data_IF_650402753866
#
_entry.id   IF_650402753866
#
_cell.length_a   1.000
_cell.length_b   1.000
_cell.length_c   1.000
_cell.angle_alpha   90.00
_cell.angle_beta   90.00
_cell.angle_gamma   90.00
#
_symmetry.space_group_name_H-M   'P 1'
#
loop_
_entity.id
_entity.type
_entity.pdbx_description
1 polymer ?
#
# COMPACT_ATOMS: atom_id res chain seq x y z
N UNK A 1 40.96 -51.70 79.64
CA UNK A 1 40.39 -52.11 78.58
C UNK A 1 39.89 -51.39 77.77
N UNK A 2 40.24 -51.62 76.30
CA UNK A 2 40.32 -50.43 75.38
C UNK A 2 38.27 -49.80 75.07
N UNK A 3 38.41 -48.44 74.36
CA UNK A 3 37.36 -48.37 73.80
C UNK A 3 37.88 -47.35 72.60
N UNK A 4 37.40 -47.86 71.25
CA UNK A 4 37.90 -47.28 70.14
C UNK A 4 37.01 -46.19 69.45
N UNK A 5 37.72 -44.81 68.95
CA UNK A 5 37.14 -43.68 68.37
C UNK A 5 38.54 -42.83 67.34
N UNK A 6 38.15 -43.65 66.29
CA UNK A 6 38.06 -42.51 64.99
C UNK A 6 38.94 -41.99 64.56
N UNK A 7 40.18 -41.97 63.50
CA UNK A 7 39.78 -41.34 62.48
C UNK A 7 40.57 -39.68 62.11
N UNK A 8 42.01 -39.48 62.56
CA UNK A 8 42.63 -38.66 61.04
C UNK A 8 41.84 -37.74 60.64
N UNK A 9 41.98 -36.16 60.09
CA UNK A 9 43.39 -36.12 59.16
C UNK A 9 44.17 -34.67 59.23
N UNK A 10 45.25 -34.47 58.57
CA UNK A 10 46.47 -34.03 58.31
C UNK A 10 45.97 -32.86 57.31
N UNK A 11 46.11 -31.60 57.91
CA UNK A 11 45.99 -30.10 57.42
C UNK A 11 47.58 -30.11 55.89
N UNK A 12 47.01 -30.31 54.72
CA UNK A 12 48.60 -29.92 53.94
C UNK A 12 47.37 -28.08 52.89
N UNK A 13 48.26 -27.07 53.24
CA UNK A 13 47.80 -26.19 52.70
C UNK A 13 48.16 -25.71 51.29
N UNK A 14 47.01 -25.65 50.65
CA UNK A 14 47.07 -25.48 49.45
C UNK A 14 46.49 -23.72 49.10
N UNK A 15 47.14 -22.93 48.40
CA UNK A 15 47.05 -21.70 47.94
C UNK A 15 46.31 -21.82 46.79
N UNK A 16 45.33 -21.27 47.20
CA UNK A 16 44.26 -21.16 45.66
C UNK A 16 44.69 -19.41 45.38
N UNK A 17 45.09 -19.16 44.20
CA UNK A 17 45.22 -17.70 43.79
C UNK A 17 43.63 -18.08 43.06
N UNK A 18 42.58 -17.10 43.11
CA UNK A 18 41.36 -16.63 42.90
C UNK A 18 41.62 -15.62 41.97
N UNK A 19 42.06 -15.76 40.67
CA UNK A 19 41.61 -15.40 38.85
C UNK A 19 40.30 -14.39 39.57
N UNK A 20 40.27 -13.34 39.84
CA UNK A 20 38.69 -12.56 39.25
C UNK A 20 39.15 -12.07 37.93
N UNK A 21 38.02 -13.03 37.16
CA UNK A 21 37.85 -12.60 35.79
C UNK A 21 37.07 -11.15 35.73
N UNK A 22 37.38 -10.06 35.49
CA UNK A 22 37.33 -8.62 35.41
C UNK A 22 36.10 -9.04 34.32
N UNK A 23 34.90 -8.45 34.48
CA UNK A 23 33.48 -8.73 33.52
C UNK A 23 33.78 -7.17 33.23
N UNK A 24 34.09 -6.67 32.14
CA UNK A 24 33.81 -5.59 31.16
C UNK A 24 32.46 -5.73 31.22
N UNK A 25 32.11 -4.62 32.23
CA UNK A 25 30.75 -3.58 31.48
C UNK A 25 30.88 -3.27 30.38
N UNK A 26 29.90 -3.94 28.79
CA UNK A 26 30.08 -3.09 27.80
C UNK A 26 29.36 -2.01 27.84
N UNK A 27 29.93 -1.01 27.70
CA UNK A 27 29.17 0.56 27.72
C UNK A 27 28.16 0.66 26.68
N UNK A 28 26.98 -0.20 27.05
CA UNK A 28 25.85 0.45 26.42
C UNK A 28 25.43 1.73 26.10
N UNK A 29 25.24 2.55 25.01
CA UNK A 29 25.36 3.83 24.56
C UNK A 29 23.42 4.09 24.76
N UNK A 30 23.46 5.33 25.64
CA UNK A 30 22.52 5.83 25.91
C UNK A 30 21.53 6.04 24.95
N UNK A 31 20.22 5.24 25.20
CA UNK A 31 19.33 5.33 23.66
C UNK A 31 19.07 6.87 23.69
N UNK A 32 18.61 7.21 22.70
CA UNK A 32 18.31 8.94 22.09
C UNK A 32 16.53 8.96 22.39
N UNK A 33 16.35 9.89 24.00
CA UNK A 33 15.29 10.18 24.74
C UNK A 33 14.31 10.76 23.34
N UNK A 34 13.43 10.87 22.35
CA UNK A 34 12.48 11.65 22.24
C UNK A 34 11.42 12.22 23.17
N UNK A 35 11.40 13.13 23.18
CA UNK A 35 10.27 13.81 24.43
C UNK A 35 9.43 14.55 23.59
N UNK A 36 8.07 14.17 23.84
CA UNK A 36 6.85 14.62 23.16
C UNK A 36 6.02 15.82 24.13
N UNK A 37 5.29 16.76 23.59
CA UNK A 37 4.73 17.36 24.31
C UNK A 37 3.56 17.24 23.76
N UNK A 38 2.01 16.63 24.89
CA UNK A 38 0.39 16.55 24.23
C UNK A 38 -0.36 18.12 24.94
N UNK A 39 -0.60 18.85 23.97
CA UNK A 39 -1.86 19.71 24.27
C UNK A 39 -2.76 19.65 23.58
N UNK A 40 -4.29 18.93 24.06
CA UNK A 40 -5.56 19.30 23.86
C UNK A 40 -5.92 20.19 22.08
N UNK A 41 -5.49 21.34 22.65
CA UNK A 41 -5.64 22.09 21.61
C UNK A 41 -4.74 22.26 20.53
N UNK A 42 -3.97 21.90 20.14
CA UNK A 42 -3.42 21.67 19.18
C UNK A 42 -3.61 21.29 17.67
N UNK A 43 -4.73 20.62 17.60
CA UNK A 43 -5.05 19.95 16.90
C UNK A 43 -6.14 21.09 15.84
N UNK A 44 -5.69 20.14 14.28
CA UNK A 44 -6.46 21.17 13.29
C UNK A 44 -7.95 19.82 13.33
N UNK A 45 -9.00 21.32 13.49
CA UNK A 45 -10.32 21.11 13.61
C UNK A 45 -11.13 20.65 12.37
N UNK A 46 -11.70 19.60 11.74
CA UNK A 46 -12.69 18.96 10.99
C UNK A 46 -11.54 19.10 9.89
N UNK A 47 -10.43 18.17 10.14
CA UNK A 47 -9.35 17.64 8.94
C UNK A 47 -8.53 16.44 9.60
N UNK A 48 -9.01 15.79 8.34
CA UNK A 48 -7.63 14.69 8.38
C UNK A 48 -7.12 14.19 7.20
N UNK A 49 -6.43 13.33 7.26
CA UNK A 49 -5.27 12.95 6.24
C UNK A 49 -5.95 11.40 5.11
N UNK A 50 -6.38 11.31 4.58
CA UNK A 50 -7.31 10.42 4.07
C UNK A 50 -6.40 9.29 3.50
N UNK A 51 -6.27 8.04 3.74
CA UNK A 51 -5.70 7.16 2.82
C UNK A 51 -3.87 6.93 3.33
N UNK A 52 -3.89 7.08 4.76
CA UNK A 52 -2.41 7.09 4.81
C UNK A 52 -2.41 6.57 6.42
N UNK A 53 -3.69 6.17 7.17
CA UNK A 53 -3.75 5.38 8.45
C UNK A 53 -3.15 4.42 8.39
N UNK A 54 -2.29 3.70 8.63
CA UNK A 54 -1.13 2.59 8.92
C UNK A 54 -1.70 1.66 10.11
N UNK A 55 -2.31 2.25 11.45
CA UNK A 55 -2.72 1.75 12.56
C UNK A 55 -3.59 2.11 12.77
N UNK A 56 -5.17 1.59 13.24
CA UNK A 56 -6.14 2.35 13.66
C UNK A 56 -6.26 1.21 15.10
N UNK A 57 -6.85 2.45 15.84
CA UNK A 57 -7.09 1.71 17.80
C UNK A 57 -7.91 2.42 18.07
N UNK A 58 -8.89 1.63 18.85
CA UNK A 58 -9.79 2.61 19.54
C UNK A 58 -9.15 2.76 21.37
N UNK A 59 -9.75 4.93 20.95
CA UNK A 59 -9.35 4.99 22.29
C UNK A 59 -10.03 5.84 23.42
N UNK A 60 -10.47 6.12 24.37
CA UNK A 60 -11.04 6.62 25.06
C UNK A 60 -10.85 8.57 25.08
N UNK A 61 -9.05 8.60 25.02
CA UNK A 61 -9.55 10.44 25.07
C UNK A 61 -7.96 10.04 23.82
N UNK A 62 -7.83 11.24 23.55
CA UNK A 62 -6.64 11.93 22.25
C UNK A 62 -5.41 11.61 23.20
N UNK A 63 -5.06 11.78 24.21
CA UNK A 63 -3.94 11.14 25.39
C UNK A 63 -3.67 9.71 24.90
N UNK A 64 -4.79 8.81 25.33
CA UNK A 64 -4.41 7.68 24.73
C UNK A 64 -3.67 7.39 23.48
N UNK A 65 -4.34 8.18 22.58
CA UNK A 65 -3.56 8.42 21.30
C UNK A 65 -2.67 8.78 20.85
N UNK A 66 -2.07 9.75 21.08
CA UNK A 66 -0.85 10.43 21.65
C UNK A 66 0.19 9.33 22.21
N UNK A 67 -0.22 9.10 23.35
CA UNK A 67 0.77 7.75 23.94
C UNK A 67 1.15 6.63 23.28
N UNK A 68 0.43 6.41 22.46
CA UNK A 68 0.39 5.14 20.95
C UNK A 68 1.23 5.67 20.42
N UNK A 69 0.81 6.97 19.59
CA UNK A 69 1.99 6.92 18.46
C UNK A 69 3.08 8.08 19.09
N UNK A 70 3.03 8.17 20.32
CA UNK A 70 4.86 8.53 20.49
C UNK A 70 5.56 7.27 20.85
N UNK A 71 5.31 6.35 21.00
CA UNK A 71 6.19 5.32 21.53
C UNK A 71 6.10 4.12 20.29
N UNK A 72 5.39 4.90 19.13
CA UNK A 72 5.53 3.86 17.68
C UNK A 72 6.28 4.98 17.22
N UNK A 73 7.63 4.66 16.93
CA UNK A 73 8.83 5.45 15.90
C UNK A 73 8.34 4.99 14.06
N UNK A 74 7.33 4.86 13.95
CA UNK A 74 6.45 5.07 12.40
C UNK A 74 5.66 6.26 12.53
N UNK A 75 4.90 6.46 13.68
CA UNK A 75 4.10 7.32 13.71
C UNK A 75 4.53 9.26 13.67
N UNK A 76 4.13 9.79 12.43
CA UNK A 76 4.66 11.24 12.39
C UNK A 76 3.09 11.96 13.07
N UNK A 77 2.32 11.73 12.70
CA UNK A 77 1.08 12.24 12.65
C UNK A 77 -0.40 10.84 13.20
N UNK A 78 -0.97 11.94 14.20
CA UNK A 78 -2.17 11.22 14.49
C UNK A 78 -3.63 11.82 14.33
N UNK A 79 -4.65 11.10 14.31
CA UNK A 79 -5.99 11.31 13.98
C UNK A 79 -7.28 11.22 14.73
N UNK A 80 -7.81 11.59 14.62
CA UNK A 80 -9.63 11.29 15.85
C UNK A 80 -10.57 11.74 15.12
N UNK A 81 -11.69 10.79 15.02
CA UNK A 81 -12.95 10.40 14.44
C UNK A 81 -13.69 9.74 15.90
N UNK A 82 -14.79 10.73 17.12
CA UNK A 82 -15.34 10.02 17.97
C UNK A 82 -14.13 9.14 18.58
N UNK A 83 -14.33 7.70 18.84
CA UNK A 83 -13.19 6.65 19.58
C UNK A 83 -11.98 5.93 18.81
N UNK A 84 -12.67 6.41 17.37
CA UNK A 84 -11.36 5.76 16.41
C UNK A 84 -9.83 6.34 16.42
N UNK A 85 -9.06 6.32 17.18
CA UNK A 85 -7.66 6.89 16.79
C UNK A 85 -6.91 6.05 15.61
N UNK A 86 -6.03 6.95 14.91
CA UNK A 86 -5.79 6.41 13.24
C UNK A 86 -3.98 7.10 13.78
N UNK A 87 -3.15 6.20 13.76
CA UNK A 87 -1.76 6.44 13.70
C UNK A 87 -1.22 6.28 11.96
N UNK A 88 -0.83 7.68 11.70
CA UNK A 88 -0.28 8.09 10.28
C UNK A 88 1.34 8.08 9.87
N UNK A 89 1.83 7.80 9.07
CA UNK A 89 3.31 7.63 8.94
C UNK A 89 3.72 8.93 8.17
N UNK A 90 3.25 9.96 7.95
CA UNK A 90 2.77 10.94 7.16
C UNK A 90 2.72 12.38 7.57
N UNK A 91 2.68 13.38 7.73
CA UNK A 91 2.29 14.82 8.04
C UNK A 91 1.78 15.43 6.56
N UNK A 92 0.75 17.08 7.20
CA UNK A 92 0.07 17.16 5.74
C UNK A 92 0.61 18.35 5.05
N UNK A 93 2.08 18.26 5.53
CA UNK A 93 3.53 18.92 4.54
C UNK A 93 3.68 17.80 3.84
N UNK A 94 4.08 16.60 4.50
CA UNK A 94 4.44 15.76 3.33
C UNK A 94 3.44 14.90 2.42
N UNK A 95 2.45 15.23 3.07
CA UNK A 95 0.94 14.69 2.41
C UNK A 95 0.13 15.71 2.16
N UNK A 96 0.07 16.90 1.52
CA UNK A 96 -0.67 18.15 1.28
C UNK A 96 -2.36 17.74 0.72
N UNK A 97 -1.75 17.55 -0.44
CA UNK A 97 -2.77 16.55 -1.46
C UNK A 97 -4.23 16.02 -0.77
N UNK A 98 -3.39 15.05 0.29
CA UNK A 98 -4.71 14.23 1.04
C UNK A 98 -4.78 14.78 2.49
N UNK A 99 -4.70 15.76 2.83
CA UNK A 99 -5.04 16.75 3.89
C UNK A 99 -6.25 17.32 3.46
N UNK A 100 -7.72 16.53 4.13
CA UNK A 100 -8.82 17.36 3.60
C UNK A 100 -9.62 17.35 4.64
N UNK A 101 -10.40 18.88 4.50
CA UNK A 101 -12.18 18.94 5.21
C UNK A 101 -12.67 17.26 5.38
N UNK A 102 -12.74 17.00 6.61
CA UNK A 102 -13.71 15.64 7.24
C UNK A 102 -14.13 16.24 8.58
N UNK A 103 -15.53 16.63 8.68
CA UNK A 103 -15.86 16.92 9.60
C UNK A 103 -16.06 15.71 11.10
N UNK A 104 -15.76 16.26 11.99
CA UNK A 104 -15.53 15.63 13.44
C UNK A 104 -14.34 15.17 13.24
N UNK A 105 -13.49 15.04 12.64
CA UNK A 105 -11.87 14.41 12.83
C UNK A 105 -11.00 15.46 13.15
N UNK A 106 -10.40 15.19 14.67
CA UNK A 106 -9.13 16.16 15.06
C UNK A 106 -7.55 15.39 14.61
N UNK A 107 -7.21 16.26 13.64
CA UNK A 107 -5.20 15.87 13.50
C UNK A 107 -4.87 16.53 14.26
N UNK A 108 -3.68 15.82 14.32
CA UNK A 108 -2.31 16.65 15.49
C UNK A 108 -1.17 15.88 14.63
N UNK A 109 -0.37 16.73 14.54
CA UNK A 109 0.92 16.80 14.38
C UNK A 109 1.33 16.18 15.58
N UNK A 110 2.62 15.01 15.54
CA UNK A 110 3.64 15.03 16.44
C UNK A 110 4.69 15.74 16.99
N UNK A 111 4.55 16.42 17.98
CA UNK A 111 5.78 17.74 18.24
C UNK A 111 7.00 16.71 19.42
N UNK A 112 7.84 16.61 19.06
CA UNK A 112 8.84 15.99 19.29
C UNK A 112 10.42 16.52 19.35
N UNK A 113 10.95 16.13 20.37
CA UNK A 113 12.65 16.95 20.28
C UNK A 113 13.40 15.58 20.51
N UNK A 114 14.56 16.28 19.60
CA UNK A 114 15.68 14.77 20.02
C UNK A 114 16.40 16.07 21.08
N UNK A 115 16.53 14.78 22.48
CA UNK A 115 17.71 15.08 23.68
C UNK A 115 18.68 14.63 23.06
N UNK A 116 19.88 15.29 22.12
CA UNK A 116 21.64 14.49 22.43
C UNK A 116 21.81 14.50 24.11
N UNK A 117 22.67 13.04 23.56
CA UNK A 117 23.41 12.37 24.61
C UNK A 117 24.45 13.39 25.00
N UNK A 118 25.25 13.35 25.61
CA UNK A 118 26.57 14.43 25.82
C UNK A 118 27.60 13.45 26.17
N UNK A 119 27.43 12.29 25.94
CA UNK A 119 28.39 11.27 26.14
C UNK A 119 29.39 11.48 24.51
N UNK A 120 30.64 11.73 25.32
CA UNK A 120 31.41 11.96 24.05
C UNK A 120 32.03 10.55 23.30
N UNK A 121 31.70 9.41 23.58
CA UNK A 121 32.48 8.08 23.33
C UNK A 121 31.16 8.09 22.22
N UNK A 122 29.60 7.76 22.22
CA UNK A 122 28.83 7.33 21.21
C UNK A 122 28.27 8.32 20.42
N UNK A 123 29.48 9.01 19.61
CA UNK A 123 29.46 10.24 18.55
C UNK A 123 29.13 9.74 17.32
N UNK A 124 28.98 8.27 17.03
CA UNK A 124 29.19 7.63 15.08
C UNK A 124 28.09 7.08 15.01
N UNK A 125 27.36 6.84 15.66
CA UNK A 125 26.40 5.64 15.58
C UNK A 125 24.84 6.04 16.39
N UNK A 126 23.58 6.45 16.00
CA UNK A 126 22.50 6.93 15.78
C UNK A 126 22.07 5.54 16.54
N UNK A 127 21.67 5.81 18.15
CA UNK A 127 20.75 4.99 18.48
C UNK A 127 19.87 5.50 19.30
N UNK A 128 18.19 4.77 19.03
CA UNK A 128 16.68 5.49 19.19
C UNK A 128 16.14 4.42 19.68
N UNK A 129 16.77 3.05 19.78
CA UNK A 129 15.94 2.01 19.91
C UNK A 129 14.88 1.42 19.19
N UNK A 130 14.48 2.55 17.83
CA UNK A 130 13.16 2.10 17.06
C UNK A 130 13.55 0.65 16.43
N UNK A 131 14.73 0.39 16.14
CA UNK A 131 14.67 -0.67 15.23
C UNK A 131 14.68 -1.94 16.26
N UNK A 132 15.15 -1.84 17.18
CA UNK A 132 15.11 -2.96 18.30
C UNK A 132 13.45 -2.91 19.14
N UNK A 133 12.77 -1.71 19.28
CA UNK A 133 11.61 -1.71 19.57
C UNK A 133 10.35 -1.81 19.09
N UNK A 134 10.23 -0.95 17.67
CA UNK A 134 9.25 -0.93 17.06
C UNK A 134 9.50 -2.17 16.19
N UNK A 135 10.45 -2.33 15.57
CA UNK A 135 10.25 -3.33 14.52
C UNK A 135 10.09 -2.55 13.64
N UNK A 136 10.41 -1.65 13.01
CA UNK A 136 9.36 -1.20 11.90
C UNK A 136 9.38 -1.57 10.54
N UNK A 137 10.40 -2.34 9.97
CA UNK A 137 10.89 -2.97 8.69
C UNK A 137 9.84 -4.15 8.61
N UNK A 138 9.43 -4.25 7.41
CA UNK A 138 8.59 -5.33 7.20
C UNK A 138 9.30 -6.12 6.09
N UNK A 139 8.84 -7.89 5.99
CA UNK A 139 8.92 -8.47 4.53
C UNK A 139 11.05 -8.77 4.71
N UNK A 140 11.05 -8.75 5.97
CA UNK A 140 12.70 -9.16 5.68
C UNK A 140 13.39 -7.69 5.37
N UNK A 141 13.06 -6.50 5.49
CA UNK A 141 13.84 -5.42 5.49
C UNK A 141 14.86 -5.26 6.50
N UNK A 142 15.79 -4.37 6.96
CA UNK A 142 16.94 -4.56 7.22
C UNK A 142 16.91 -3.07 7.82
N UNK A 143 17.18 -2.49 9.46
CA UNK A 143 16.02 -1.33 10.24
C UNK A 143 17.12 -1.06 10.48
N UNK A 144 17.31 0.77 10.01
CA UNK A 144 18.87 1.63 10.45
C UNK A 144 18.27 2.53 11.03
N UNK A 145 18.82 3.02 11.92
CA UNK A 145 18.01 4.25 13.15
C UNK A 145 19.08 5.39 12.59
N UNK A 146 17.97 6.07 12.50
CA UNK A 146 18.72 7.85 12.12
C UNK A 146 18.06 8.93 13.25
N UNK A 147 19.05 9.60 13.43
CA UNK A 147 18.71 10.87 14.81
C UNK A 147 18.52 11.96 14.32
N UNK A 148 19.05 12.43 12.95
CA UNK A 148 19.08 13.42 12.77
C UNK A 148 17.35 14.47 12.34
N UNK A 149 15.91 13.41 12.59
CA UNK A 149 14.82 14.05 11.88
C UNK A 149 13.98 13.47 13.19
N UNK A 150 13.01 14.11 13.71
CA UNK A 150 11.87 13.41 14.91
C UNK A 150 11.10 12.87 13.81
N UNK A 151 10.81 13.23 12.92
CA UNK A 151 9.96 12.66 11.85
C UNK A 151 10.41 11.32 10.94
N UNK A 152 11.75 11.05 10.88
CA UNK A 152 12.28 10.87 10.19
C UNK A 152 13.49 9.25 10.89
N UNK A 153 12.78 8.57 12.11
CA UNK A 153 13.98 7.84 13.43
C UNK A 153 14.40 6.83 12.74
N UNK A 154 14.21 6.36 11.89
CA UNK A 154 14.79 5.15 10.79
C UNK A 154 14.44 5.25 9.49
N UNK A 155 15.62 4.23 9.18
CA UNK A 155 15.22 3.70 7.27
C UNK A 155 15.20 2.26 7.51
N UNK A 156 14.35 1.82 6.48
CA UNK A 156 14.38 0.50 5.89
C UNK A 156 15.11 0.46 4.71
N UNK A 157 16.72 -0.27 4.63
CA UNK A 157 16.81 -1.57 3.37
C UNK A 157 15.86 -2.43 3.06
N UNK A 158 15.01 -2.11 1.91
CA UNK A 158 14.13 -3.30 2.07
C UNK A 158 14.54 -4.32 1.05
N UNK A 159 14.29 -5.71 0.99
CA UNK A 159 14.25 -6.80 0.79
C UNK A 159 14.52 -6.74 -1.34
N UNK A 160 14.93 -7.50 -1.86
CA UNK A 160 14.68 -7.20 -3.09
C UNK A 160 13.37 -7.07 -3.61
N UNK A 161 12.91 -6.14 -4.45
CA UNK A 161 11.65 -6.28 -5.16
C UNK A 161 10.70 -5.33 -4.06
N UNK A 162 10.71 -5.46 -2.90
CA UNK A 162 9.66 -4.97 -2.00
C UNK A 162 10.20 -2.88 -1.73
N UNK A 163 9.30 -2.43 -1.37
CA UNK A 163 9.33 -0.95 -1.58
C UNK A 163 8.66 -0.04 -0.59
N UNK A 164 8.37 1.01 -0.34
CA UNK A 164 8.08 1.55 0.57
C UNK A 164 8.52 1.96 2.04
N UNK A 165 8.43 2.80 2.59
CA UNK A 165 8.84 3.14 3.50
C UNK A 165 9.43 2.08 4.54
N UNK A 166 8.60 1.07 5.02
CA UNK A 166 8.71 0.41 5.86
C UNK A 166 8.68 -1.29 4.99
N UNK A 167 8.86 -1.30 4.01
CA UNK A 167 9.02 -2.29 2.93
C UNK A 167 7.57 -3.06 2.89
N UNK A 168 6.81 -2.10 2.86
CA UNK A 168 5.32 -2.76 2.89
C UNK A 168 4.99 -2.82 1.26
N UNK A 169 5.42 -2.31 0.76
CA UNK A 169 4.91 -2.40 -0.91
C UNK A 169 5.49 -3.70 -1.35
N UNK A 170 4.54 -4.65 -1.51
CA UNK A 170 5.12 -5.84 -2.47
C UNK A 170 6.01 -5.73 -3.59
N UNK A 171 6.94 -6.72 -4.06
CA UNK A 171 7.05 -7.13 -5.40
C UNK A 171 5.81 -6.57 -6.42
N UNK A 172 6.31 -5.81 -7.81
CA UNK A 172 5.38 -5.89 -8.96
C UNK A 172 5.74 -6.74 -9.28
N UNK A 173 5.31 -7.21 -10.59
CA UNK A 173 5.94 -8.92 -11.21
C UNK A 173 7.04 -8.03 -12.26
N UNK A 174 7.72 -6.86 -12.20
CA UNK A 174 8.65 -6.41 -12.93
C UNK A 174 9.87 -6.59 -11.78
N UNK A 175 9.48 -6.47 -10.78
CA UNK A 175 10.64 -6.80 -9.65
C UNK A 175 11.18 -8.47 -10.05
N UNK A 176 10.30 -9.30 -10.16
CA UNK A 176 10.48 -10.60 -10.10
C UNK A 176 11.37 -10.99 -10.85
N UNK A 177 11.52 -10.34 -12.17
CA UNK A 177 12.64 -10.63 -13.31
C UNK A 177 13.74 -10.54 -12.92
N UNK A 178 14.35 -9.68 -11.85
CA UNK A 178 15.25 -9.16 -11.35
C UNK A 178 16.34 -9.85 -10.30
N UNK A 179 14.93 -10.89 -9.48
CA UNK A 179 15.06 -11.23 -8.02
C UNK A 179 14.48 -12.49 -7.33
N UNK A 180 14.20 -13.26 -8.22
CA UNK A 180 13.23 -14.48 -7.62
C UNK A 180 12.83 -14.66 -6.42
N UNK A 181 11.54 -13.21 -6.55
CA UNK A 181 11.03 -13.07 -5.58
C UNK A 181 9.77 -13.61 -5.31
N UNK A 182 9.17 -13.89 -4.11
CA UNK A 182 7.82 -14.40 -3.55
C UNK A 182 7.04 -12.83 -4.20
N UNK A 183 6.48 -13.61 -4.86
CA UNK A 183 4.85 -12.51 -5.29
C UNK A 183 3.47 -12.44 -4.56
N UNK A 184 3.04 -11.38 -4.10
CA UNK A 184 1.75 -11.70 -3.71
C UNK A 184 0.79 -11.10 -4.27
N UNK A 185 1.20 -11.31 -5.31
CA UNK A 185 -0.02 -10.28 -7.13
C UNK A 185 0.28 -11.76 -7.99
N UNK A 186 -0.15 -11.15 -8.84
CA UNK A 186 -0.98 -12.06 -9.71
C UNK A 186 -0.20 -11.43 -10.77
N UNK A 187 0.82 -11.94 -11.52
CA UNK A 187 1.55 -11.92 -12.51
C UNK A 187 1.45 -12.61 -14.16
N UNK A 188 1.35 -11.53 -14.92
CA UNK A 188 1.17 -11.72 -16.36
C UNK A 188 2.56 -11.67 -17.45
N UNK A 189 3.79 -12.36 -17.59
CA UNK A 189 4.86 -12.54 -17.97
C UNK A 189 4.83 -12.76 -19.07
N UNK A 190 3.82 -13.56 -20.40
CA UNK A 190 4.00 -14.96 -20.94
C UNK A 190 2.68 -14.11 -22.28
N UNK A 191 2.07 -13.72 -21.98
CA UNK A 191 0.84 -13.08 -23.42
C UNK A 191 0.79 -12.21 -24.29
N UNK A 192 2.03 -11.49 -23.70
CA UNK A 192 2.76 -9.90 -24.93
C UNK A 192 4.08 -10.28 -24.35
N UNK A 193 5.06 -10.44 -25.73
CA UNK A 193 6.63 -10.43 -25.65
C UNK A 193 6.83 -8.93 -25.39
N UNK A 194 7.74 -8.61 -24.45
CA UNK A 194 8.30 -6.80 -23.91
C UNK A 194 7.38 -6.43 -22.77
N UNK A 195 6.09 -7.15 -22.79
CA UNK A 195 5.29 -6.54 -21.30
C UNK A 195 5.45 -7.78 -20.50
N UNK A 196 5.40 -7.11 -18.85
CA UNK A 196 5.33 -7.58 -17.60
C UNK A 196 4.17 -7.04 -16.85
N UNK A 197 2.94 -7.69 -16.45
CA UNK A 197 1.43 -7.30 -16.03
C UNK A 197 1.19 -7.61 -14.78
N UNK A 198 1.04 -6.43 -13.75
CA UNK A 198 0.38 -7.10 -12.14
C UNK A 198 -0.32 -7.01 -12.60
N UNK A 199 -1.45 -7.69 -12.07
CA UNK A 199 -3.15 -7.39 -11.89
C UNK A 199 -3.20 -6.60 -10.39
N UNK A 200 -4.14 -5.57 -10.55
CA UNK A 200 -4.45 -4.74 -9.26
C UNK A 200 -5.69 -5.25 -8.80
N UNK A 201 -6.49 -5.45 -10.40
CA UNK A 201 -8.29 -6.08 -9.45
C UNK A 201 -8.76 -6.67 -10.74
N UNK A 202 -9.30 -8.07 -9.81
CA UNK A 202 -10.39 -8.95 -10.92
C UNK A 202 -11.89 -8.97 -10.06
N UNK A 203 -12.67 -8.79 -10.54
CA UNK A 203 -14.22 -9.15 -10.08
C UNK A 203 -15.02 -10.40 -11.29
N UNK A 204 -16.16 -10.24 -10.71
CA UNK A 204 -17.29 -11.54 -11.38
C UNK A 204 -18.18 -10.60 -11.32
N UNK A 205 -19.14 -10.31 -12.79
CA UNK A 205 -20.16 -9.91 -12.48
C UNK A 205 -21.05 -9.78 -12.00
N UNK A 206 -21.04 -10.91 -11.49
CA UNK A 206 -22.03 -10.98 -10.18
C UNK A 206 -21.64 -10.21 -8.98
N UNK A 207 -20.60 -9.46 -8.57
CA UNK A 207 -20.14 -8.50 -7.86
C UNK A 207 -19.76 -6.94 -8.30
N UNK A 208 -20.68 -6.88 -9.59
CA UNK A 208 -21.37 -5.69 -9.71
C UNK A 208 -21.57 -4.55 -8.81
N UNK A 209 -22.51 -5.05 -7.84
CA UNK A 209 -23.03 -4.05 -7.10
C UNK A 209 -22.15 -3.60 -6.35
N UNK A 210 -21.28 -4.73 -5.55
CA UNK A 210 -20.36 -4.05 -4.36
C UNK A 210 -18.97 -3.13 -4.98
N UNK A 211 -18.81 -3.14 -6.51
CA UNK A 211 -17.60 -2.67 -7.30
C UNK A 211 -18.48 -0.99 -8.24
N UNK A 212 -19.11 -1.26 -7.96
CA UNK A 212 -19.68 -0.08 -9.19
C UNK A 212 -19.61 1.39 -8.45
N UNK A 213 -19.46 1.19 -7.57
CA UNK A 213 -19.45 2.97 -6.61
C UNK A 213 -18.11 2.93 -5.93
N UNK A 214 -16.92 2.06 -6.58
CA UNK A 214 -15.39 1.55 -6.10
C UNK A 214 -14.62 1.85 -6.90
N UNK A 215 -14.21 3.24 -7.19
CA UNK A 215 -13.43 3.51 -8.24
C UNK A 215 -12.01 3.42 -7.81
N UNK A 216 -10.81 3.08 -8.52
CA UNK A 216 -9.44 2.89 -8.37
C UNK A 216 -9.07 3.50 -7.84
N UNK A 217 -9.28 4.97 -7.38
CA UNK A 217 -8.75 6.13 -6.56
C UNK A 217 -9.34 5.69 -5.09
N UNK A 218 -10.01 5.01 -4.54
CA UNK A 218 -10.73 4.90 -3.13
C UNK A 218 -9.80 3.71 -2.37
N UNK A 219 -9.28 3.47 -1.17
CA UNK A 219 -9.02 2.15 -0.71
C UNK A 219 -10.27 1.31 -0.21
N UNK A 220 -10.07 0.27 -1.17
CA UNK A 220 -10.75 -0.77 -0.97
C UNK A 220 -10.31 -2.05 -1.39
N UNK A 221 -9.64 -2.68 -0.38
CA UNK A 221 -8.93 -3.98 -0.72
C UNK A 221 -9.94 -5.27 -0.80
N UNK A 222 -9.70 -6.09 -1.27
CA UNK A 222 -10.56 -7.02 -1.24
C UNK A 222 -9.17 -8.44 -1.60
N UNK A 223 -9.94 -9.04 -0.77
CA UNK A 223 -8.90 -10.67 -0.83
C UNK A 223 -7.25 -10.47 -1.38
N UNK A 224 -6.88 -9.47 -0.40
CA UNK A 224 -5.40 -9.02 -1.20
C UNK A 224 -4.69 -10.01 -0.52
N UNK A 225 -4.79 -10.69 0.73
CA UNK A 225 -3.82 -11.79 1.11
C UNK A 225 -4.13 -12.89 0.84
N UNK A 226 -5.16 -13.15 -0.40
CA UNK A 226 -5.44 -14.48 -0.36
C UNK A 226 -6.49 -14.63 -1.95
N UNK A 227 -5.78 -14.13 -2.78
CA UNK A 227 -6.64 -14.13 -4.04
C UNK A 227 -7.65 -15.03 -4.47
N UNK A 228 -8.07 -14.26 -5.29
CA UNK A 228 -9.64 -14.83 -6.00
C UNK A 228 -9.83 -14.05 -7.39
N UNK A 229 -10.49 -14.70 -8.10
CA UNK A 229 -10.44 -13.95 -9.42
C UNK A 229 -11.67 -13.67 -9.48
N UNK A 230 -12.90 -13.90 -9.06
CA UNK A 230 -14.01 -13.23 -9.02
C UNK A 230 -14.18 -11.94 -7.78
N UNK A 231 -13.28 -11.51 -6.99
CA UNK A 231 -13.56 -11.03 -5.92
C UNK A 231 -12.09 -10.44 -5.52
N UNK A 232 -11.17 -9.75 -6.39
CA UNK A 232 -9.41 -9.26 -5.91
C UNK A 232 -9.54 -7.85 -6.15
N UNK A 233 -8.85 -7.33 -5.19
CA UNK A 233 -8.43 -5.44 -5.46
C UNK A 233 -7.03 -5.40 -4.53
N UNK A 234 -6.25 -5.28 -4.66
CA UNK A 234 -5.11 -4.44 -4.16
C UNK A 234 -5.16 -3.42 -3.11
N UNK A 235 -4.78 -2.78 -2.28
CA UNK A 235 -5.02 -1.40 -1.32
C UNK A 235 -4.60 -0.83 -2.58
N UNK A 236 -5.03 0.55 -1.72
CA UNK A 236 -4.66 2.03 -2.69
C UNK A 236 -3.20 1.91 -2.91
N UNK A 237 -2.68 1.96 -1.34
CA UNK A 237 -1.63 2.05 -1.14
C UNK A 237 -0.72 0.97 -2.11
N UNK A 238 -0.90 -0.26 -2.22
CA UNK A 238 0.09 -1.55 -2.95
C UNK A 238 -0.08 -0.66 -4.05
N UNK A 239 -1.10 -0.82 -5.05
CA UNK A 239 -1.98 0.65 -6.29
C UNK A 239 -0.77 1.15 -6.67
N UNK A 240 -0.60 1.98 -5.64
CA UNK A 240 0.41 3.43 -5.95
C UNK A 240 1.44 2.66 -5.98
N UNK A 241 2.28 1.96 -5.38
CA UNK A 241 3.72 1.70 -5.22
C UNK A 241 3.61 1.03 -6.68
N UNK A 242 2.73 -0.37 -7.06
CA UNK A 242 2.88 -1.14 -8.36
C UNK A 242 2.76 0.39 -9.78
N UNK A 243 1.71 1.31 -9.64
CA UNK A 243 1.62 2.20 -10.35
C UNK A 243 3.24 3.39 -10.79
N UNK A 244 3.95 3.64 -9.33
CA UNK A 244 5.11 4.15 -9.90
C UNK A 244 6.42 3.69 -10.68
N UNK A 245 5.67 2.08 -10.49
CA UNK A 245 6.81 1.78 -11.56
C UNK A 245 6.20 1.33 -12.84
N UNK A 246 5.10 1.25 -13.35
CA UNK A 246 4.45 0.84 -14.74
C UNK A 246 4.37 2.02 -15.72
N UNK A 247 4.01 1.68 -17.10
CA UNK A 247 4.07 2.68 -17.53
C UNK A 247 3.26 2.57 -18.50
N UNK A 248 2.16 1.20 -18.46
CA UNK A 248 1.05 0.71 -18.55
C UNK A 248 0.18 0.61 -18.39
N UNK A 249 -0.88 0.57 -18.72
CA UNK A 249 -2.20 -0.23 -18.32
C UNK A 249 -3.56 -1.07 -19.39
N UNK A 250 -3.79 -1.95 -18.67
CA UNK A 250 -4.97 -3.01 -19.45
C UNK A 250 -6.19 -2.64 -18.71
N UNK A 251 -7.08 -3.14 -19.59
CA UNK A 251 -8.56 -4.12 -18.99
C UNK A 251 -8.78 -5.25 -20.01
N UNK A 252 -9.05 -6.18 -19.13
CA UNK A 252 -9.71 -7.05 -19.85
C UNK A 252 -10.63 -7.98 -19.69
N UNK A 253 -11.40 -8.92 -20.19
CA UNK A 253 -12.55 -9.58 -19.82
C UNK A 253 -12.20 -11.00 -19.74
N UNK A 254 -12.69 -12.03 -18.75
CA UNK A 254 -12.59 -13.52 -18.77
C UNK A 254 -10.65 -13.84 -18.61
N UNK A 255 -9.82 -13.23 -18.37
CA UNK A 255 -8.17 -13.67 -18.41
C UNK A 255 -8.36 -15.14 -17.60
N UNK A 256 -9.05 -15.14 -16.74
CA UNK A 256 -8.90 -16.17 -15.46
C UNK A 256 -9.17 -17.86 -16.30
N UNK A 257 -10.24 -17.73 -17.57
CA UNK A 257 -10.60 -18.66 -18.24
C UNK A 257 -10.02 -18.85 -19.99
N UNK A 258 -9.86 -17.43 -20.23
CA UNK A 258 -9.24 -17.81 -21.63
C UNK A 258 -7.84 -17.32 -22.12
N UNK A 259 -7.41 -16.81 -21.26
CA UNK A 259 -5.40 -15.94 -20.87
C UNK A 259 -6.07 -14.72 -21.92
N UNK A 260 -4.74 -14.29 -22.19
CA UNK A 260 -5.43 -12.95 -23.36
C UNK A 260 -5.97 -13.22 -24.31
N UNK A 261 -7.59 -12.50 -24.48
CA UNK A 261 -7.73 -12.43 -25.74
C UNK A 261 -7.93 -10.79 -26.12
N UNK A 262 -8.08 -10.12 -27.26
CA UNK A 262 -7.85 -9.37 -27.39
C UNK A 262 -9.32 -8.57 -28.02
N UNK A 263 -10.47 -9.37 -27.92
CA UNK A 263 -11.53 -9.02 -27.93
C UNK A 263 -12.44 -8.85 -26.90
N UNK A 264 -12.72 -7.51 -26.16
CA UNK A 264 -13.38 -7.35 -24.88
C UNK A 264 -12.29 -6.48 -24.50
N UNK A 265 -11.60 -6.04 -24.75
CA UNK A 265 -10.12 -5.50 -24.44
C UNK A 265 -9.76 -4.05 -24.73
N UNK A 266 -9.08 -3.40 -23.85
CA UNK A 266 -8.54 -1.64 -23.79
C UNK A 266 -6.97 -1.85 -22.92
N UNK A 267 -6.18 -1.21 -23.88
CA UNK A 267 -4.63 -0.90 -23.70
C UNK A 267 -4.46 0.68 -24.05
N UNK A 268 -3.38 1.02 -22.32
CA UNK A 268 -3.10 2.57 -22.82
C UNK A 268 -1.76 2.80 -22.13
N UNK A 269 -1.46 4.10 -22.12
CA UNK A 269 -0.23 4.44 -21.28
C UNK A 269 -0.85 5.20 -20.32
N UNK A 270 -0.22 5.29 -18.74
CA UNK A 270 -0.24 6.12 -17.95
C UNK A 270 0.01 7.38 -18.26
N UNK A 271 1.04 7.90 -19.28
CA UNK A 271 1.20 9.27 -19.48
C UNK A 271 -0.44 9.90 -20.36
N UNK A 272 -1.11 8.85 -20.83
CA UNK A 272 -2.09 9.52 -21.46
C UNK A 272 -3.60 9.52 -20.70
N UNK A 273 -3.59 8.07 -19.74
CA UNK A 273 -4.64 8.22 -18.90
C UNK A 273 -3.91 7.06 -17.68
N UNK A 274 -4.00 7.97 -16.12
CA UNK A 274 -3.41 7.53 -15.03
C UNK A 274 -4.86 6.96 -14.28
N UNK A 275 -4.81 6.20 -14.83
CA UNK A 275 -6.10 5.16 -14.58
C UNK A 275 -6.56 5.44 -13.00
N UNK A 276 -5.12 4.71 -12.06
CA UNK A 276 -5.09 4.95 -10.43
C UNK A 276 -5.04 6.57 -10.22
N UNK A 277 -5.16 7.30 -10.40
CA UNK A 277 -5.19 9.01 -10.20
C UNK A 277 -6.51 10.00 -10.98
N UNK A 278 -6.60 8.88 -12.04
CA UNK A 278 -8.07 9.85 -12.74
C UNK A 278 -8.87 10.02 -11.82
N UNK A 279 -9.91 10.96 -11.49
CA UNK A 279 -11.10 11.50 -11.14
C UNK A 279 -11.23 12.80 -11.87
N UNK A 280 -12.57 12.28 -12.63
CA UNK A 280 -13.43 13.31 -13.41
C UNK A 280 -14.67 12.42 -13.87
N UNK A 281 -15.79 12.77 -14.39
CA UNK A 281 -16.98 12.67 -14.56
C UNK A 281 -17.39 12.33 -16.34
N UNK A 282 -16.09 12.58 -16.87
CA UNK A 282 -15.38 12.96 -18.25
C UNK A 282 -14.45 13.06 -18.82
N UNK A 283 -13.54 12.64 -19.45
CA UNK A 283 -12.48 12.86 -20.51
C UNK A 283 -12.08 12.30 -21.37
N UNK A 284 -12.15 12.29 -22.71
CA UNK A 284 -11.39 11.55 -23.71
C UNK A 284 -10.13 11.32 -23.97
N UNK A 285 -9.25 10.28 -23.56
CA UNK A 285 -8.52 10.13 -24.01
C UNK A 285 -7.55 8.70 -24.83
N UNK A 286 -6.45 9.28 -25.14
CA UNK A 286 -5.69 8.37 -26.13
C UNK A 286 -5.31 6.87 -25.51
N UNK A 287 -5.95 5.83 -26.31
CA UNK A 287 -5.77 4.28 -26.04
C UNK A 287 -4.57 3.90 -27.12
N UNK A 288 -3.85 2.85 -26.63
CA UNK A 288 -3.13 2.32 -27.52
C UNK A 288 -4.45 0.99 -28.85
N UNK A 289 -4.70 0.63 -27.84
CA UNK A 289 -5.41 -0.44 -28.65
C UNK A 289 -6.88 -0.33 -27.70
N UNK A 290 -7.55 -0.57 -28.50
CA UNK A 290 -9.44 -1.21 -28.01
C UNK A 290 -10.12 -1.64 -28.85
N UNK A 291 -10.77 -2.92 -28.13
CA UNK A 291 -11.42 -3.19 -29.15
C UNK A 291 -12.95 -3.91 -28.26
N UNK A 292 -13.50 -3.48 -28.69
CA UNK A 292 -14.87 -4.08 -27.78
C UNK A 292 -15.93 -4.54 -28.95
N UNK A 293 -16.38 -5.70 -28.61
CA UNK A 293 -17.33 -6.41 -29.67
C UNK A 293 -16.99 -6.50 -30.73
N UNK A 294 -15.60 -6.25 -31.45
CA UNK A 294 -15.05 -6.22 -32.61
C UNK A 294 -14.48 -5.39 -33.58
N UNK A 295 -15.61 -4.27 -32.56
CA UNK A 295 -14.64 -2.80 -32.90
C UNK A 295 -13.39 -2.40 -32.87
N UNK A 296 -12.84 -2.14 -33.08
CA UNK A 296 -11.29 -1.92 -32.63
C UNK A 296 -10.70 -0.99 -33.17
N UNK A 297 -9.79 -0.03 -32.67
CA UNK A 297 -9.52 0.95 -33.31
C UNK A 297 -7.96 1.38 -32.14
N UNK A 298 -6.86 2.30 -33.24
CA UNK A 298 -5.56 1.89 -32.66
C UNK A 298 -5.17 3.24 -32.19
N UNK A 299 -4.50 3.74 -31.05
CA UNK A 299 -3.87 5.16 -31.05
C UNK A 299 -4.96 6.21 -30.98
N UNK A 300 -6.74 5.70 -30.58
CA UNK A 300 -7.42 6.80 -30.90
C UNK A 300 -8.15 7.14 -29.30
N UNK A 301 -9.01 7.98 -29.36
CA UNK A 301 -9.19 8.46 -28.17
C UNK A 301 -10.99 7.86 -27.43
N UNK A 302 -11.00 7.15 -26.39
CA UNK A 302 -12.13 6.52 -25.88
C UNK A 302 -12.41 7.53 -24.68
N UNK A 303 -13.46 7.37 -24.32
CA UNK A 303 -14.54 8.15 -23.13
C UNK A 303 -14.21 7.33 -21.35
N UNK A 304 -13.10 8.06 -20.60
CA UNK A 304 -13.28 7.28 -19.64
C UNK A 304 -14.02 8.21 -18.43
N UNK A 305 -14.77 7.68 -17.71
CA UNK A 305 -15.18 8.43 -16.61
C UNK A 305 -14.74 7.20 -14.87
N UNK A 306 -14.29 8.31 -14.15
CA UNK A 306 -14.16 7.54 -12.25
C UNK A 306 -14.13 8.76 -11.90
N UNK A 307 -15.40 8.99 -10.57
CA UNK A 307 -15.65 9.59 -10.08
C UNK A 307 -15.90 9.09 -8.58
N UNK A 308 -17.39 8.94 -8.60
CA UNK A 308 -18.28 8.15 -8.00
C UNK A 308 -18.36 6.65 -8.20
N UNK A 309 -17.83 6.57 -8.94
CA UNK A 309 -18.25 5.31 -9.42
C UNK A 309 -17.16 4.37 -10.31
N UNK A 310 -16.99 3.35 -10.40
CA UNK A 310 -16.01 2.71 -10.76
C UNK A 310 -15.37 2.80 -11.97
N UNK A 311 -14.00 3.09 -12.38
CA UNK A 311 -13.61 3.32 -13.98
C UNK A 311 -14.60 2.90 -14.80
N UNK A 312 -15.18 3.63 -16.09
CA UNK A 312 -15.69 2.77 -17.09
C UNK A 312 -15.43 3.45 -18.44
N UNK A 313 -15.78 2.94 -19.83
CA UNK A 313 -15.98 3.33 -20.61
C UNK A 313 -16.87 3.15 -21.11
N UNK A 314 -17.38 4.49 -21.83
CA UNK A 314 -19.16 4.56 -21.76
C UNK A 314 -19.34 5.33 -23.24
N UNK A 315 -19.97 4.70 -24.44
CA UNK A 315 -20.21 4.30 -25.65
C UNK A 315 -21.35 5.91 -25.59
N UNK A 316 -21.65 6.20 -25.21
CA UNK A 316 -22.91 6.81 -25.30
C UNK A 316 -22.07 9.04 -25.15
N UNK A 317 -21.55 8.35 -24.30
CA UNK A 317 -20.48 10.01 -23.37
C UNK A 317 -19.40 9.94 -24.89
N UNK A 318 -18.77 8.95 -25.20
CA UNK A 318 -17.59 9.10 -25.80
C UNK A 318 -18.19 9.69 -26.91
N UNK A 319 -19.17 9.52 -27.75
CA UNK A 319 -19.97 10.55 -28.66
C UNK A 319 -20.26 11.70 -28.94
N UNK A 320 -20.97 11.90 -27.25
CA UNK A 320 -21.21 13.23 -27.43
C UNK A 320 -20.15 14.03 -27.04
N UNK A 321 -18.91 13.37 -26.88
CA UNK A 321 -17.70 14.64 -26.45
C UNK A 321 -17.16 14.70 -27.76
N UNK A 322 -17.05 14.07 -28.80
CA UNK A 322 -17.04 13.85 -29.92
C UNK A 322 -15.15 13.21 -29.86
N UNK A 323 -15.27 12.23 -28.92
CA UNK A 323 -14.24 10.75 -28.91
C UNK A 323 -14.05 10.28 -29.95
N UNK A 324 -12.88 9.96 -30.80
CA UNK A 324 -12.77 9.32 -31.80
C UNK A 324 -12.89 7.53 -32.13
N UNK A 325 -12.62 6.86 -30.85
CA UNK A 325 -14.06 5.61 -30.96
C UNK A 325 -15.13 5.24 -30.90
N UNK A 326 -15.87 5.27 -31.93
CA UNK A 326 -17.10 4.63 -31.98
C UNK A 326 -17.71 3.34 -31.33
N UNK A 327 -18.07 3.47 -29.93
CA UNK A 327 -18.55 2.54 -28.91
C UNK A 327 -20.18 2.29 -29.33
N UNK A 328 -20.79 2.71 -30.03
CA UNK A 328 -22.45 2.03 -30.20
C UNK A 328 -22.67 0.85 -30.76
N UNK A 329 -22.21 0.37 -31.46
CA UNK A 329 -22.34 -0.90 -32.35
C UNK A 329 -22.71 -1.89 -31.26
N UNK A 330 -24.51 -2.09 -31.21
CA UNK A 330 -25.12 -3.02 -30.34
C UNK A 330 -25.40 -2.74 -29.25
N UNK A 331 -25.32 -1.20 -28.96
CA UNK A 331 -25.78 -0.70 -28.02
C UNK A 331 -27.05 -0.36 -27.95
N UNK A 332 -28.10 -0.08 -26.78
CA UNK A 332 -29.54 -0.05 -26.32
C UNK A 332 -29.36 1.41 -26.84
N UNK A 333 -30.21 2.16 -26.78
CA UNK A 333 -30.86 3.77 -26.77
C UNK A 333 -29.59 4.38 -26.04
N UNK A 334 -29.72 4.21 -24.47
CA UNK A 334 -28.76 4.55 -23.12
C UNK A 334 -26.73 4.94 -23.53
N UNK A 335 -26.63 3.98 -24.34
CA UNK A 335 -25.45 3.95 -24.05
C UNK A 335 -25.09 2.61 -23.42
N UNK A 336 -23.40 1.90 -23.60
CA UNK A 336 -23.22 0.48 -22.40
C UNK A 336 -21.85 1.30 -21.94
N UNK A 337 -21.96 0.87 -20.60
CA UNK A 337 -20.98 1.16 -19.77
C UNK A 337 -20.09 -0.62 -20.14
N UNK A 338 -18.40 -0.02 -20.33
CA UNK A 338 -17.57 -1.48 -20.41
C UNK A 338 -16.51 -0.99 -19.45
N UNK A 339 -16.28 -2.31 -18.63
CA UNK A 339 -14.77 -2.40 -17.84
C UNK A 339 -15.19 -2.18 -16.61
N UNK A 340 -16.02 -1.98 -15.68
CA UNK A 340 -16.45 -1.94 -14.28
C UNK A 340 -17.83 -1.19 -13.98
N UNK A 341 -18.69 -0.33 -14.34
CA UNK A 341 -19.77 0.70 -13.26
C UNK A 341 -20.94 -0.49 -13.52
N UNK A 342 -21.26 -1.30 -14.62
CA UNK A 342 -22.23 -2.10 -15.02
C UNK A 342 -23.64 -1.90 -14.10
N UNK A 343 -23.93 -0.72 -15.15
CA UNK A 343 -25.38 -0.36 -14.38
C UNK A 343 -26.24 -0.75 -14.69
N UNK A 344 -27.49 -1.43 -14.43
CA UNK A 344 -28.61 -2.28 -14.71
C UNK A 344 -29.07 -1.06 -16.17
N UNK A 345 -29.40 -2.43 -16.76
CA UNK A 345 -29.71 -1.38 -18.21
C UNK A 345 -29.26 -0.62 -19.46
N UNK A 346 -27.97 -0.93 -19.08
CA UNK A 346 -26.52 0.20 -19.23
C UNK A 346 -25.35 -1.09 -20.09
N UNK A 347 -25.68 -2.07 -19.87
CA UNK A 347 -24.80 -3.31 -20.05
C UNK A 347 -25.36 -3.85 -20.98
N UNK A 348 -24.36 -4.68 -21.95
CA UNK A 348 -24.41 -5.86 -23.29
C UNK A 348 -24.15 -7.12 -22.68
N UNK A 349 -25.25 -8.29 -22.80
CA UNK A 349 -25.21 -9.05 -22.46
C UNK A 349 -23.80 -10.32 -23.30
N UNK A 350 -23.75 -9.70 -24.55
CA UNK A 350 -22.57 -9.97 -25.26
C UNK A 350 -21.23 -9.72 -25.43
N UNK A 351 -20.65 -8.62 -24.36
CA UNK A 351 -19.78 -8.05 -23.96
C UNK A 351 -19.48 -9.45 -23.00
N UNK A 352 -18.15 -9.78 -23.05
CA UNK A 352 -17.23 -10.92 -22.67
C UNK A 352 -17.41 -10.58 -21.28
N UNK A 353 -16.71 -9.66 -20.11
CA UNK A 353 -17.09 -9.46 -18.76
C UNK A 353 -18.57 -9.32 -18.33
N UNK A 354 -19.34 -8.85 -19.11
CA UNK A 354 -21.33 -9.36 -18.69
C UNK A 354 -22.08 -10.33 -19.01
N UNK A 355 -21.52 -11.37 -20.00
CA UNK A 355 -21.77 -12.08 -20.78
C UNK A 355 -22.78 -13.25 -19.64
N UNK A 356 -22.12 -13.61 -18.40
CA UNK A 356 -22.34 -14.41 -17.11
C UNK A 356 -22.28 -13.69 -16.41
N UNK A 357 -23.09 -14.52 -14.81
CA UNK A 357 -23.18 -13.85 -13.35
C UNK A 357 -21.41 -13.75 -13.16
N UNK A 358 -20.55 -15.21 -13.99
CA UNK A 358 -18.94 -15.74 -13.65
C UNK A 358 -18.09 -15.27 -14.66
N UNK A 359 -18.08 -13.96 -15.86
CA UNK A 359 -17.68 -13.14 -16.44
C UNK A 359 -16.92 -12.20 -15.66
N UNK A 360 -15.66 -12.00 -16.21
CA UNK A 360 -15.27 -11.52 -14.65
C UNK A 360 -14.33 -9.87 -15.88
N UNK A 361 -14.15 -8.89 -15.36
CA UNK A 361 -13.49 -7.76 -15.30
C UNK A 361 -12.05 -7.91 -14.54
N UNK A 362 -10.96 -7.76 -15.72
CA UNK A 362 -9.37 -7.32 -14.80
C UNK A 362 -9.10 -5.98 -15.09
N UNK A 363 -8.57 -5.52 -14.24
CA UNK A 363 -7.47 -4.26 -14.58
C UNK A 363 -6.02 -4.32 -13.92
N UNK A 364 -5.27 -3.81 -14.98
CA UNK A 364 -3.82 -4.39 -14.57
C UNK A 364 -2.75 -3.47 -14.78
N UNK A 365 -1.29 -3.15 -14.36
CA UNK A 365 -0.67 -2.26 -14.41
C UNK A 365 0.86 -3.09 -15.19
N UNK A 366 1.14 -2.52 -16.19
CA UNK A 366 2.27 -3.14 -17.25
C UNK A 366 3.77 -2.25 -16.80
N UNK A 367 4.43 -2.86 -17.26
CA UNK A 367 5.28 -2.05 -17.78
C UNK A 367 6.23 -2.80 -18.80
N UNK A 368 6.83 -1.80 -19.79
CA UNK A 368 7.70 -2.40 -20.80
C UNK A 368 8.84 -2.77 -20.87
N UNK A 369 9.72 -3.87 -20.91
CA UNK A 369 10.66 -4.60 -21.04
C UNK A 369 11.71 -4.15 -22.18
#
# INVERSE_FOLDING_TARGET
MCWWAKFAPFFLILLLCSVFALVFSQDTCPVVRYTGKFNESDHVKDHALTGRSYKNLTTNTVQECFSVCINDCRCVSYQLSGRRCELIDEDRHTAPDLFKRLPGYKYYELKQQLRKSNSVSCSSQCNNGCCRYSKPCLNGGTCIETCQNVTHKFQCKCAQGFGGRVCQIPPSCAAYVQAHVFLKVYCDMTSEPGMVWTLIESFAFSKRVKYMKKPLTIDFPTSEESFNWKDYRVSRFVMQGIRSHATHWRASCNYNTDGLVKTDYVQGQLSDLDIVNYSSRHGCFTVIYINIRGESCWNCTSHFRQDTVHILIDSHQGISRECSWDGRNQCRRKGCDYFGKYKEGEVNPEFRCSTTNESTTQWWLGISQ
#
